data_IF_225029350914
#
_entry.id   IF_225029350914
#
_cell.length_a   1.000
_cell.length_b   1.000
_cell.length_c   1.000
_cell.angle_alpha   90.00
_cell.angle_beta   90.00
_cell.angle_gamma   90.00
#
_symmetry.space_group_name_H-M   'P 1'
#
loop_
_entity.id
_entity.type
_entity.pdbx_description
1 polymer ?
#
# COMPACT_ATOMS: atom_id res chain seq x y z
N UNK A 1 -9.99 -6.04 -33.69
CA UNK A 1 -10.07 -4.64 -32.97
C UNK A 1 -11.23 -3.87 -34.03
N UNK A 2 -12.38 -3.19 -34.15
CA UNK A 2 -13.08 -1.99 -34.84
C UNK A 2 -13.11 -1.28 -34.62
N UNK A 3 -12.62 -0.26 -35.72
CA UNK A 3 -12.49 1.32 -34.98
C UNK A 3 -14.07 1.95 -35.36
N UNK A 4 -14.60 2.69 -34.63
CA UNK A 4 -15.74 3.39 -34.38
C UNK A 4 -15.24 5.29 -34.50
N UNK A 5 -15.61 6.11 -35.73
CA UNK A 5 -14.99 7.45 -35.31
C UNK A 5 -16.03 8.23 -34.20
N UNK A 6 -14.33 9.11 -34.06
CA UNK A 6 -14.89 10.39 -33.08
C UNK A 6 -15.60 10.46 -31.70
N UNK A 7 -15.63 10.62 -30.44
CA UNK A 7 -15.19 11.97 -30.02
C UNK A 7 -14.21 11.19 -28.84
N UNK A 8 -12.92 11.26 -28.71
CA UNK A 8 -11.86 11.32 -27.35
C UNK A 8 -12.07 10.81 -25.95
N UNK A 9 -12.79 9.60 -25.93
CA UNK A 9 -12.56 8.46 -24.77
C UNK A 9 -12.36 7.28 -25.48
N UNK A 10 -10.81 6.72 -25.03
CA UNK A 10 -10.27 5.43 -25.33
C UNK A 10 -10.84 4.34 -24.19
N UNK A 11 -12.15 4.16 -25.07
CA UNK A 11 -12.66 2.85 -24.38
C UNK A 11 -12.06 1.66 -24.14
N UNK A 12 -11.41 1.22 -23.21
CA UNK A 12 -10.81 -0.33 -23.41
C UNK A 12 -11.68 -1.20 -23.05
N UNK A 13 -11.97 -2.02 -23.48
CA UNK A 13 -12.56 -3.43 -23.39
C UNK A 13 -11.74 -4.57 -23.28
N UNK A 14 -11.80 -5.05 -22.17
CA UNK A 14 -10.55 -5.90 -21.98
C UNK A 14 -12.21 -7.09 -21.62
N UNK A 15 -11.97 -8.07 -22.21
CA UNK A 15 -13.12 -9.28 -23.29
C UNK A 15 -12.16 -10.57 -21.89
N UNK A 16 -10.88 -10.58 -21.42
CA UNK A 16 -10.52 -11.32 -20.65
C UNK A 16 -9.08 -11.05 -19.75
N UNK A 17 -9.09 -10.35 -18.71
CA UNK A 17 -7.92 -9.93 -17.99
C UNK A 17 -7.17 -10.82 -17.32
N UNK A 18 -5.96 -11.80 -18.42
CA UNK A 18 -5.07 -12.31 -17.77
C UNK A 18 -3.93 -11.40 -17.92
N UNK A 19 -3.46 -11.38 -17.32
CA UNK A 19 -1.91 -10.77 -16.55
C UNK A 19 -0.75 -11.36 -17.46
N UNK A 20 -0.32 -10.75 -18.66
CA UNK A 20 0.65 -11.38 -19.72
C UNK A 20 1.89 -11.50 -18.76
N UNK A 21 2.23 -11.76 -17.32
CA UNK A 21 3.32 -12.07 -16.56
C UNK A 21 3.02 -13.23 -15.59
N UNK A 22 3.41 -14.09 -15.64
CA UNK A 22 3.48 -15.11 -14.32
C UNK A 22 3.59 -14.24 -12.96
N UNK A 23 2.31 -14.39 -11.78
CA UNK A 23 2.47 -13.89 -11.00
C UNK A 23 4.07 -14.40 -9.98
N UNK A 24 4.67 -13.20 -9.78
CA UNK A 24 5.69 -12.61 -8.83
C UNK A 24 5.93 -14.13 -7.65
N UNK A 25 6.93 -14.76 -8.11
CA UNK A 25 6.98 -15.80 -6.94
C UNK A 25 7.83 -15.18 -5.57
N UNK A 26 8.43 -13.90 -5.72
CA UNK A 26 9.25 -12.93 -5.22
C UNK A 26 8.29 -11.97 -4.60
N UNK A 27 8.05 -11.44 -3.41
CA UNK A 27 7.46 -10.17 -3.26
C UNK A 27 7.96 -8.98 -3.45
N UNK A 28 9.53 -9.10 -3.51
CA UNK A 28 10.54 -8.40 -3.88
C UNK A 28 10.32 -6.89 -5.06
N UNK A 29 10.00 -6.06 -5.02
CA UNK A 29 9.45 -5.02 -5.69
C UNK A 29 8.20 -4.99 -5.56
N UNK A 30 7.26 -5.60 -4.78
CA UNK A 30 6.00 -5.20 -4.68
C UNK A 30 5.53 -3.81 -4.00
N UNK A 31 4.87 -3.01 -4.30
CA UNK A 31 4.14 -2.04 -3.19
C UNK A 31 3.29 -2.07 -2.02
N UNK A 32 3.58 -3.32 -1.61
CA UNK A 32 2.87 -4.43 -0.49
C UNK A 32 3.78 -4.43 0.71
N UNK A 33 4.88 -4.88 0.26
CA UNK A 33 6.00 -5.02 1.33
C UNK A 33 6.12 -3.35 2.31
N UNK A 34 6.02 -3.45 3.37
CA UNK A 34 5.77 -2.43 4.30
C UNK A 34 4.74 -1.46 4.54
N UNK A 35 3.43 -1.91 3.43
CA UNK A 35 2.23 -1.10 3.65
C UNK A 35 1.20 -1.39 5.35
N UNK A 36 0.89 -0.75 5.67
CA UNK A 36 0.33 -0.93 7.33
C UNK A 36 -0.93 -1.67 7.23
N UNK A 37 -1.49 -2.47 7.98
CA UNK A 37 -2.76 -3.38 8.20
C UNK A 37 -3.46 -2.13 8.57
N UNK A 38 -5.10 -2.15 8.26
CA UNK A 38 -6.04 -1.48 8.36
C UNK A 38 -5.53 -1.05 10.12
N UNK A 39 -5.64 -2.60 11.01
CA UNK A 39 -5.35 -1.98 12.54
C UNK A 39 -4.31 -1.53 12.70
N UNK A 40 -2.60 -1.69 11.82
CA UNK A 40 -1.55 -0.77 12.33
C UNK A 40 -1.86 0.81 11.88
N UNK A 41 -2.98 1.03 10.86
CA UNK A 41 -3.09 2.56 10.52
C UNK A 41 -3.83 2.76 11.45
N UNK A 42 -4.88 2.23 12.34
CA UNK A 42 -5.58 2.91 13.40
C UNK A 42 -5.03 3.06 14.29
N UNK A 43 -4.07 2.25 14.75
CA UNK A 43 -2.96 2.69 16.07
C UNK A 43 -2.33 3.76 15.69
N UNK A 44 -1.49 3.55 14.63
CA UNK A 44 -0.56 4.95 13.95
C UNK A 44 -1.61 6.22 14.19
N UNK A 45 -2.89 6.12 13.76
CA UNK A 45 -3.57 7.55 13.57
C UNK A 45 -3.61 7.70 15.18
N UNK A 46 -4.25 6.98 15.93
CA UNK A 46 -4.09 7.54 17.49
C UNK A 46 -3.46 8.16 18.12
N UNK A 47 -2.05 7.18 17.83
CA UNK A 47 -0.70 7.83 18.58
C UNK A 47 -0.37 8.77 17.79
N UNK A 48 -0.56 9.23 16.66
CA UNK A 48 -0.53 10.47 16.11
C UNK A 48 -1.20 11.79 16.35
N UNK A 49 -2.10 11.54 17.04
CA UNK A 49 -3.33 12.18 17.23
C UNK A 49 -2.65 12.46 18.89
N UNK A 50 -2.13 11.82 19.92
CA UNK A 50 -1.30 11.90 21.02
C UNK A 50 -0.53 12.08 21.09
N UNK A 51 0.43 12.64 19.91
CA UNK A 51 1.61 13.99 19.79
C UNK A 51 2.25 12.50 20.12
N UNK A 52 2.11 11.41 19.93
CA UNK A 52 3.57 10.56 20.30
C UNK A 52 4.55 10.58 19.09
N UNK A 53 5.81 10.65 19.69
CA UNK A 53 7.25 10.52 18.42
C UNK A 53 6.74 9.48 17.50
N UNK A 54 7.07 9.52 15.99
CA UNK A 54 7.30 8.57 14.97
C UNK A 54 8.53 7.31 15.21
N UNK A 55 9.25 7.59 15.83
CA UNK A 55 9.42 6.31 16.52
C UNK A 55 9.20 5.67 17.49
N UNK A 56 8.59 5.97 18.60
CA UNK A 56 7.93 5.74 19.79
C UNK A 56 7.14 4.51 18.78
N UNK A 57 6.22 5.50 18.17
CA UNK A 57 5.29 4.85 17.59
C UNK A 57 5.92 3.45 16.42
N UNK A 58 6.81 3.52 15.65
CA UNK A 58 7.27 2.21 14.95
C UNK A 58 7.41 1.29 15.67
N UNK A 59 8.42 1.56 17.19
CA UNK A 59 8.25 0.65 18.15
C UNK A 59 7.13 0.28 18.68
N UNK A 60 6.20 0.20 18.93
CA UNK A 60 5.03 0.27 18.99
C UNK A 60 4.56 -1.13 18.22
N UNK A 61 4.28 -0.49 16.79
CA UNK A 61 3.98 -1.17 15.64
C UNK A 61 5.05 -2.77 15.74
N UNK A 62 6.48 -2.93 15.53
CA UNK A 62 7.04 -4.04 15.76
C UNK A 62 7.26 -4.60 16.84
N UNK A 63 6.46 -4.24 18.10
CA UNK A 63 6.00 -5.61 18.98
C UNK A 63 4.96 -5.68 19.01
N UNK A 64 3.63 -5.14 18.27
CA UNK A 64 2.09 -5.77 18.01
C UNK A 64 3.16 -7.09 16.86
N UNK A 65 3.65 -6.57 16.01
CA UNK A 65 4.02 -7.28 15.12
C UNK A 65 5.47 -7.65 14.84
N UNK A 66 5.76 -8.87 15.03
CA UNK A 66 7.41 -9.17 14.83
C UNK A 66 7.74 -9.39 13.83
N UNK A 67 6.69 -9.71 12.91
CA UNK A 67 6.90 -9.64 11.25
C UNK A 67 6.94 -8.01 10.73
N UNK A 68 6.45 -7.56 11.37
CA UNK A 68 6.27 -5.74 10.79
C UNK A 68 7.49 -5.02 10.29
N UNK A 69 7.68 -4.79 8.66
CA UNK A 69 8.62 -4.70 8.22
C UNK A 69 8.41 -3.01 7.82
N UNK A 70 7.56 -2.30 8.22
CA UNK A 70 6.92 -0.85 8.04
C UNK A 70 8.56 -0.09 8.04
N UNK A 71 8.52 0.85 7.77
CA UNK A 71 9.89 1.66 8.08
C UNK A 71 9.31 3.23 8.38
N UNK A 72 10.49 4.23 9.01
CA UNK A 72 10.21 5.70 9.29
C UNK A 72 9.41 5.84 8.35
N UNK A 73 10.04 6.10 6.73
CA UNK A 73 9.08 6.59 5.67
C UNK A 73 7.58 5.85 6.14
N UNK A 74 7.25 4.99 6.02
CA UNK A 74 5.83 4.41 6.48
C UNK A 74 5.00 5.46 7.63
N UNK A 75 5.24 5.31 8.46
CA UNK A 75 5.01 6.57 9.66
C UNK A 75 4.57 7.69 9.34
N UNK A 76 5.83 8.40 8.17
CA UNK A 76 5.24 9.64 7.84
C UNK A 76 4.37 9.90 6.91
N UNK A 77 4.06 8.97 5.88
CA UNK A 77 3.62 8.79 5.07
C UNK A 77 1.92 8.99 5.29
N UNK A 78 2.03 7.82 6.36
CA UNK A 78 0.42 7.82 6.72
C UNK A 78 0.05 8.70 8.02
N UNK A 79 0.92 10.03 7.92
CA UNK A 79 0.79 10.78 9.07
C UNK A 79 -0.18 11.92 8.06
N UNK A 80 0.38 12.17 6.66
CA UNK A 80 -0.03 12.88 5.69
C UNK A 80 -1.62 12.49 5.22
#
# INVERSE_FOLDING_TARGET
GQKLDTYSDWMLKVMRGVHNHPIAKHLDGHSFVGRLTIEETSILVDMSKSMVRPKDILVTLKKNDLFNVSTMKSIYNARQ
#
